data_IF_911113049755
#
_entry.id   IF_911113049755
#
_cell.length_a   1.000
_cell.length_b   1.000
_cell.length_c   1.000
_cell.angle_alpha   90.00
_cell.angle_beta   90.00
_cell.angle_gamma   90.00
#
_symmetry.space_group_name_H-M   'P 1'
#
loop_
_entity.id
_entity.type
_entity.pdbx_description
1 polymer ?
#
# COMPACT_ATOMS: atom_id res chain seq x y z
N UNK A 1 6.00 -2.05 11.58
CA UNK A 1 5.49 -3.16 13.10
C UNK A 1 6.36 -4.36 12.37
N UNK A 2 6.21 -5.00 11.61
CA UNK A 2 7.12 -6.54 11.20
C UNK A 2 8.78 -6.30 11.68
N UNK A 3 9.28 -5.34 11.27
CA UNK A 3 10.50 -4.94 10.91
C UNK A 3 11.08 -5.70 12.84
N UNK A 4 10.28 -4.63 13.23
CA UNK A 4 10.65 -4.60 15.13
C UNK A 4 10.39 -5.84 16.06
N UNK A 5 9.33 -6.67 15.43
CA UNK A 5 8.93 -8.07 15.46
C UNK A 5 9.74 -9.21 15.50
N UNK A 6 10.68 -8.93 13.88
CA UNK A 6 11.71 -10.13 13.66
C UNK A 6 12.69 -9.66 13.72
N UNK A 7 12.90 -8.53 14.57
CA UNK A 7 14.25 -8.28 15.24
C UNK A 7 14.18 -8.78 16.56
N UNK A 8 13.36 -8.72 17.61
CA UNK A 8 12.82 -9.08 18.31
C UNK A 8 13.55 -10.42 18.45
N UNK A 9 12.49 -11.48 17.72
CA UNK A 9 12.37 -12.83 17.56
C UNK A 9 14.35 -13.47 17.06
N UNK A 10 14.63 -12.23 16.51
CA UNK A 10 16.46 -12.76 16.30
C UNK A 10 17.16 -12.37 17.52
N UNK A 11 16.88 -11.49 18.16
CA UNK A 11 17.35 -10.95 19.16
C UNK A 11 16.99 -12.18 20.64
N UNK A 12 15.72 -12.38 20.49
CA UNK A 12 15.72 -13.95 21.75
C UNK A 12 16.14 -15.19 20.96
N UNK A 13 15.91 -15.81 19.82
CA UNK A 13 16.75 -16.66 19.41
C UNK A 13 18.38 -16.57 19.49
N UNK A 14 19.03 -15.82 19.40
CA UNK A 14 20.30 -15.01 19.70
C UNK A 14 21.07 -15.04 21.16
N UNK A 15 19.87 -14.59 21.87
CA UNK A 15 20.05 -14.24 23.02
C UNK A 15 20.49 -16.34 23.85
N UNK A 16 19.11 -16.67 23.76
CA UNK A 16 19.27 -18.47 24.20
C UNK A 16 20.43 -19.45 23.73
N UNK A 17 20.72 -18.91 22.27
CA UNK A 17 21.76 -19.61 22.45
C UNK A 17 22.81 -19.63 23.34
N UNK A 18 23.20 -18.35 23.28
CA UNK A 18 24.60 -18.12 24.25
C UNK A 18 24.72 -18.18 25.65
N UNK A 19 23.06 -18.12 26.19
CA UNK A 19 23.38 -18.49 27.88
C UNK A 19 23.59 -19.88 28.22
N UNK A 20 23.61 -20.83 27.46
CA UNK A 20 24.73 -21.86 27.48
C UNK A 20 25.75 -22.13 27.42
N UNK A 21 26.90 -20.94 26.98
CA UNK A 21 28.31 -20.82 26.36
C UNK A 21 28.88 -20.00 27.19
N UNK A 22 28.07 -18.61 27.21
CA UNK A 22 28.59 -17.45 28.14
C UNK A 22 27.98 -17.61 29.72
N UNK A 23 28.85 -17.09 30.14
CA UNK A 23 28.31 -16.28 31.89
C UNK A 23 28.11 -15.48 31.54
N UNK A 24 26.63 -15.10 32.28
CA UNK A 24 25.28 -13.73 32.28
C UNK A 24 26.32 -12.04 32.03
N UNK A 25 27.58 -12.10 32.68
CA UNK A 25 28.42 -10.95 33.02
C UNK A 25 28.60 -10.91 31.60
N UNK A 26 29.41 -11.81 30.73
CA UNK A 26 29.84 -11.43 29.59
C UNK A 26 28.64 -11.09 28.46
N UNK A 27 27.69 -11.56 28.78
CA UNK A 27 26.23 -11.29 27.65
C UNK A 27 26.01 -9.98 27.57
N UNK A 28 26.01 -9.81 28.57
CA UNK A 28 24.95 -8.20 29.24
C UNK A 28 25.62 -7.09 27.98
N UNK A 29 27.05 -6.95 28.08
CA UNK A 29 27.40 -5.86 27.09
C UNK A 29 26.96 -5.97 25.38
N UNK A 30 27.45 -7.25 24.86
CA UNK A 30 27.29 -7.34 23.69
C UNK A 30 25.00 -7.17 23.59
N UNK A 31 24.69 -7.84 24.53
CA UNK A 31 23.21 -7.55 24.15
C UNK A 31 22.62 -5.88 24.08
N UNK A 32 23.45 -5.50 24.91
CA UNK A 32 23.29 -4.07 25.13
C UNK A 32 23.09 -3.23 23.75
N UNK A 33 24.97 -3.65 23.28
CA UNK A 33 25.36 -2.87 22.66
C UNK A 33 24.44 -3.18 21.08
N UNK A 34 23.95 -4.58 20.72
CA UNK A 34 23.38 -4.89 19.92
C UNK A 34 22.00 -3.95 19.78
N UNK A 35 21.13 -4.09 21.03
CA UNK A 35 19.76 -3.73 20.75
C UNK A 35 20.01 -2.22 20.54
N UNK A 36 20.96 -1.31 21.02
CA UNK A 36 21.26 0.00 20.84
C UNK A 36 21.71 0.46 19.68
N UNK A 37 22.64 -0.56 18.70
CA UNK A 37 22.71 -0.50 17.08
C UNK A 37 21.56 -0.80 16.51
N UNK A 38 20.54 -1.34 16.54
CA UNK A 38 19.29 -1.87 16.26
C UNK A 38 18.16 -0.80 16.00
N UNK A 39 17.93 0.50 17.41
CA UNK A 39 17.52 1.23 17.50
C UNK A 39 17.54 2.40 16.57
N UNK A 40 19.15 2.57 16.96
CA UNK A 40 19.86 3.37 16.06
C UNK A 40 19.64 3.50 14.61
N UNK A 41 20.01 2.14 13.75
CA UNK A 41 19.72 2.11 12.71
C UNK A 41 18.42 1.94 12.10
N UNK A 42 17.42 1.55 12.94
CA UNK A 42 15.78 1.78 12.24
C UNK A 42 15.51 2.93 12.77
N UNK A 43 15.58 4.14 13.24
CA UNK A 43 15.60 5.28 13.35
C UNK A 43 15.96 6.40 12.01
N UNK A 44 17.58 6.04 11.96
CA UNK A 44 17.68 6.50 10.98
C UNK A 44 17.17 5.90 9.32
N UNK A 45 17.33 4.38 9.52
CA UNK A 45 17.06 4.20 8.32
C UNK A 45 17.75 4.34 6.74
N UNK A 46 18.99 4.72 6.92
CA UNK A 46 19.74 4.86 5.64
C UNK A 46 20.50 3.51 5.45
N UNK A 47 20.33 3.21 4.03
CA UNK A 47 21.36 2.10 3.71
C UNK A 47 22.86 1.89 4.03
N UNK A 48 23.08 3.05 3.93
CA UNK A 48 25.12 3.82 3.86
C UNK A 48 25.55 3.28 4.92
N UNK A 49 24.44 3.79 6.29
CA UNK A 49 24.82 3.81 8.15
C UNK A 49 24.46 2.40 8.23
N UNK A 50 23.81 1.02 7.42
CA UNK A 50 23.69 -0.30 7.93
C UNK A 50 25.21 -0.75 7.97
N UNK A 51 25.17 -0.21 6.08
CA UNK A 51 26.71 -0.68 5.29
C UNK A 51 28.12 -0.51 6.85
N UNK A 52 28.05 1.15 6.71
CA UNK A 52 29.25 1.22 7.85
C UNK A 52 28.99 0.30 9.10
N UNK A 53 27.67 0.38 9.65
CA UNK A 53 27.80 -0.07 10.72
C UNK A 53 28.14 -1.58 10.63
N UNK A 54 27.49 -2.54 9.55
CA UNK A 54 27.80 -3.86 9.83
C UNK A 54 29.70 -3.96 9.64
N UNK A 55 30.31 -2.90 8.90
CA UNK A 55 31.62 -2.88 8.66
C UNK A 55 32.51 -3.22 10.19
N UNK A 56 31.85 -1.90 10.75
CA UNK A 56 32.15 -1.71 12.51
C UNK A 56 32.22 -2.90 13.29
N UNK A 57 30.99 -3.79 13.37
CA UNK A 57 30.31 -4.64 14.09
C UNK A 57 31.30 -5.80 13.36
N UNK A 58 31.75 -6.40 12.31
CA UNK A 58 32.02 -7.49 12.35
C UNK A 58 33.81 -6.92 12.19
N UNK A 59 34.97 -6.26 12.33
CA UNK A 59 35.71 -6.11 13.16
C UNK A 59 35.89 -6.00 14.33
N UNK A 60 34.59 -5.73 15.59
CA UNK A 60 34.20 -6.07 16.84
C UNK A 60 33.99 -7.16 17.03
N UNK A 61 33.77 -8.27 16.11
CA UNK A 61 33.14 -9.60 16.40
C UNK A 61 34.69 -10.44 16.30
N UNK A 62 36.14 -9.78 15.55
CA UNK A 62 37.28 -10.30 14.90
C UNK A 62 37.97 -10.33 16.33
N UNK A 63 37.50 -9.09 17.10
CA UNK A 63 38.51 -8.39 18.56
C UNK A 63 37.36 -9.56 19.79
N UNK A 64 36.40 -9.57 20.05
CA UNK A 64 35.45 -9.47 20.91
C UNK A 64 34.57 -10.96 19.89
N UNK A 65 34.43 -12.56 20.41
CA UNK A 65 33.96 -13.31 20.02
C UNK A 65 32.46 -13.57 20.59
N UNK A 66 32.27 -12.84 21.40
CA UNK A 66 30.70 -12.52 22.19
C UNK A 66 30.32 -11.79 21.34
N UNK A 67 30.53 -10.76 20.79
CA UNK A 67 29.47 -9.89 19.35
C UNK A 67 29.23 -10.83 18.38
N UNK A 68 29.64 -11.86 18.30
CA UNK A 68 28.81 -12.75 17.48
C UNK A 68 27.40 -12.73 16.93
N UNK A 69 27.07 -12.62 18.58
CA UNK A 69 25.25 -12.48 18.59
C UNK A 69 24.52 -11.55 18.16
N UNK A 70 25.08 -10.77 17.26
CA UNK A 70 24.33 -9.64 16.67
C UNK A 70 24.83 -9.59 15.17
N UNK A 71 25.12 -10.56 14.72
CA UNK A 71 25.79 -10.54 13.48
C UNK A 71 24.31 -10.71 12.81
N UNK A 72 23.10 -11.97 12.72
CA UNK A 72 22.33 -11.98 12.40
C UNK A 72 21.19 -11.27 12.29
N UNK A 73 21.48 -10.55 13.08
CA UNK A 73 20.14 -9.02 13.63
C UNK A 73 21.30 -8.08 12.46
N UNK A 74 21.91 -7.40 12.19
CA UNK A 74 22.93 -6.76 11.70
C UNK A 74 22.52 -6.95 10.32
N UNK A 75 23.09 -8.40 9.98
CA UNK A 75 22.46 -9.27 8.48
C UNK A 75 20.97 -8.58 8.34
N UNK A 76 19.78 -8.76 9.17
CA UNK A 76 18.77 -8.62 8.51
C UNK A 76 18.46 -7.25 8.24
N UNK A 77 19.11 -5.97 8.71
CA UNK A 77 19.51 -4.81 7.82
C UNK A 77 19.72 -4.43 6.59
N UNK A 78 20.75 -5.41 6.74
CA UNK A 78 21.61 -5.36 5.07
C UNK A 78 21.33 -5.94 3.91
N UNK A 79 20.59 -7.23 4.38
CA UNK A 79 20.26 -8.44 3.10
C UNK A 79 19.35 -7.53 2.73
N UNK A 80 18.96 -7.30 1.25
CA UNK A 80 18.13 -6.74 0.16
C UNK A 80 18.70 -5.54 0.24
N UNK A 81 19.66 -4.54 1.18
CA UNK A 81 19.52 -3.22 0.85
C UNK A 81 20.25 -3.22 -0.84
N UNK A 82 20.72 -1.92 -1.18
CA UNK A 82 21.37 -1.34 -2.10
C UNK A 82 23.00 -2.17 -2.26
N UNK A 83 22.98 -2.41 -1.76
CA UNK A 83 24.56 -2.87 -0.99
C UNK A 83 25.05 -4.25 -0.75
N UNK A 84 23.59 -4.76 -1.53
CA UNK A 84 23.72 -6.74 -0.68
C UNK A 84 25.38 -7.64 -0.96
N UNK A 85 25.41 -7.47 -1.72
CA UNK A 85 26.80 -8.08 -2.06
C UNK A 85 27.87 -7.68 -0.46
N UNK A 86 28.01 -6.45 0.08
CA UNK A 86 29.00 -6.70 1.24
C UNK A 86 27.93 -7.47 2.50
N UNK A 87 27.24 -7.75 2.40
CA UNK A 87 26.57 -8.65 3.27
C UNK A 87 27.52 -9.95 3.50
N UNK A 88 28.46 -10.50 2.29
CA UNK A 88 29.49 -11.77 2.77
C UNK A 88 30.22 -11.24 3.95
N UNK A 89 30.50 -9.90 3.80
CA UNK A 89 31.73 -9.39 5.00
C UNK A 89 31.59 -10.12 6.40
N UNK A 90 29.84 -10.65 6.58
CA UNK A 90 29.24 -10.89 7.74
C UNK A 90 30.02 -13.11 8.26
N UNK A 91 30.23 -13.52 7.15
CA UNK A 91 30.78 -14.46 6.61
C UNK A 91 31.95 -14.88 7.26
N UNK A 92 33.08 -13.48 7.08
CA UNK A 92 34.57 -13.39 7.75
C UNK A 92 34.63 -13.63 8.94
N UNK A 93 33.71 -12.94 10.29
CA UNK A 93 34.42 -13.16 11.43
C UNK A 93 33.42 -15.03 12.25
N UNK A 94 32.41 -15.13 10.97
CA UNK A 94 32.31 -16.45 11.84
C UNK A 94 33.04 -17.50 11.47
N UNK A 95 33.81 -17.54 10.25
CA UNK A 95 34.62 -18.32 9.46
C UNK A 95 35.86 -18.33 10.55
N UNK A 96 36.62 -17.27 11.02
CA UNK A 96 37.41 -17.14 12.03
C UNK A 96 37.25 -17.45 13.35
N UNK A 97 36.21 -17.59 13.87
CA UNK A 97 36.07 -17.75 15.11
C UNK A 97 35.32 -19.52 15.10
N UNK A 98 34.80 -20.39 14.22
CA UNK A 98 34.16 -21.64 13.88
C UNK A 98 35.22 -22.59 15.07
N UNK A 99 36.28 -22.62 15.34
CA UNK A 99 36.93 -23.10 16.29
C UNK A 99 37.24 -22.90 17.35
N UNK A 100 36.49 -21.72 17.69
CA UNK A 100 35.97 -21.96 19.13
C UNK A 100 35.05 -22.36 19.54
N UNK A 101 33.82 -22.74 18.71
CA UNK A 101 32.58 -22.90 18.81
C UNK A 101 31.95 -24.46 18.71
N UNK A 102 31.44 -24.96 19.46
CA UNK A 102 31.29 -26.32 19.30
C UNK A 102 29.93 -25.99 17.69
N UNK A 103 30.28 -27.64 17.04
CA UNK A 103 29.44 -27.74 15.82
C UNK A 103 28.32 -27.36 15.50
N UNK A 104 27.88 -27.68 16.97
CA UNK A 104 25.99 -28.06 17.27
C UNK A 104 26.24 -26.17 17.47
N UNK A 105 26.16 -25.09 18.09
CA UNK A 105 26.13 -23.39 18.17
C UNK A 105 26.81 -22.82 16.52
N UNK A 106 27.66 -23.32 16.13
CA UNK A 106 28.00 -23.33 14.48
C UNK A 106 26.96 -23.52 13.41
N UNK A 107 26.17 -24.13 13.57
CA UNK A 107 25.02 -25.16 12.49
C UNK A 107 23.52 -24.43 13.19
N UNK A 108 23.64 -23.80 14.12
CA UNK A 108 22.48 -22.95 15.02
C UNK A 108 22.51 -21.61 14.88
N UNK A 109 23.86 -20.77 14.39
CA UNK A 109 24.01 -19.47 13.68
C UNK A 109 23.17 -19.47 12.30
N UNK A 110 24.38 -20.62 11.90
CA UNK A 110 24.02 -20.44 10.44
C UNK A 110 22.01 -20.66 9.96
N UNK A 111 21.64 -21.39 11.11
CA UNK A 111 20.31 -21.42 11.46
C UNK A 111 19.35 -20.04 11.66
N UNK A 112 19.97 -19.22 12.12
CA UNK A 112 19.48 -17.74 12.42
C UNK A 112 19.91 -16.73 11.60
N UNK A 113 21.03 -17.16 10.57
CA UNK A 113 21.39 -16.29 8.85
C UNK A 113 20.34 -16.72 8.46
N UNK A 114 19.86 -17.72 8.26
CA UNK A 114 18.73 -18.10 7.03
C UNK A 114 17.80 -17.57 7.48
N UNK A 115 17.00 -17.93 9.13
CA UNK A 115 15.92 -17.39 9.51
C UNK A 115 15.78 -15.78 9.31
N UNK A 116 16.83 -15.26 9.30
CA UNK A 116 16.87 -13.45 9.04
C UNK A 116 16.76 -12.84 7.79
N UNK A 117 17.37 -14.22 6.53
CA UNK A 117 17.18 -14.10 6.07
C UNK A 117 15.58 -13.95 4.58
N UNK A 118 15.19 -15.16 5.43
CA UNK A 118 13.73 -15.33 4.88
C UNK A 118 12.57 -14.42 6.00
N UNK A 119 12.99 -14.18 6.97
CA UNK A 119 11.86 -13.04 7.60
C UNK A 119 12.07 -11.39 6.50
N UNK A 120 13.66 -11.26 6.72
CA UNK A 120 13.50 -9.86 5.27
C UNK A 120 12.91 -10.07 4.49
N UNK A 121 13.03 -11.36 3.31
CA UNK A 121 12.32 -11.08 2.35
C UNK A 121 11.15 -11.28 2.45
N UNK A 122 10.35 -11.75 3.36
CA UNK A 122 8.99 -11.91 3.58
C UNK A 122 7.96 -10.35 4.12
N UNK A 123 9.37 -9.46 4.84
CA UNK A 123 8.77 -8.26 5.17
C UNK A 123 8.79 -7.10 4.01
N UNK A 124 9.99 -7.37 2.79
CA UNK A 124 10.03 -6.55 1.42
C UNK A 124 8.89 -6.86 0.94
N UNK A 125 8.44 -8.22 0.89
CA UNK A 125 7.21 -8.55 -0.06
C UNK A 125 6.42 -7.96 0.63
N UNK A 126 5.96 -8.04 1.67
CA UNK A 126 4.64 -7.87 2.41
C UNK A 126 4.43 -6.14 2.33
N UNK A 127 5.41 -5.65 2.07
CA UNK A 127 5.60 -3.97 2.10
C UNK A 127 5.26 -3.59 0.65
N UNK A 128 5.74 -4.41 -0.21
CA UNK A 128 5.04 -4.24 -1.66
C UNK A 128 3.77 -4.07 -2.01
N UNK A 129 3.49 -5.45 -1.58
CA UNK A 129 2.38 -5.84 -1.23
C UNK A 129 1.01 -5.12 -0.79
N UNK A 130 1.73 -4.53 0.23
CA UNK A 130 0.61 -3.28 1.52
C UNK A 130 0.72 -2.21 0.60
N UNK A 131 1.46 -1.58 -0.31
CA UNK A 131 1.71 -0.66 -1.25
C UNK A 131 1.01 -0.14 -2.61
N UNK A 132 1.13 -2.04 -3.16
CA UNK A 132 0.40 -2.15 -4.33
C UNK A 132 -1.49 -2.68 -3.60
N UNK A 133 -1.79 -2.42 -2.68
CA UNK A 133 -2.92 -2.98 -2.15
C UNK A 133 -3.65 -1.29 -1.62
N UNK A 134 -2.74 -0.60 -1.58
CA UNK A 134 -3.58 1.01 -0.72
C UNK A 134 -3.76 1.24 -2.43
N UNK A 135 -2.52 1.75 -3.19
CA UNK A 135 -2.97 2.01 -4.18
C UNK A 135 -4.00 1.54 -5.39
N UNK A 136 -4.06 0.24 -5.78
CA UNK A 136 -4.97 -0.48 -6.22
C UNK A 136 -6.72 0.42 -5.28
N UNK A 137 -6.43 0.02 -3.92
CA UNK A 137 -7.83 0.82 -3.21
C UNK A 137 -8.11 2.20 -3.84
N UNK A 138 -7.38 3.04 -3.57
CA UNK A 138 -7.02 4.16 -3.86
C UNK A 138 -7.86 4.15 -4.93
N UNK A 139 -7.31 3.85 -6.59
CA UNK A 139 -7.60 3.89 -7.68
C UNK A 139 -9.07 3.78 -7.96
N UNK A 140 -9.71 2.66 -7.11
CA UNK A 140 -10.59 1.91 -7.50
C UNK A 140 -11.90 2.92 -6.68
N UNK A 141 -11.64 3.78 -5.81
CA UNK A 141 -12.09 5.01 -4.91
C UNK A 141 -12.45 6.16 -5.78
N UNK A 142 -11.24 6.67 -6.77
CA UNK A 142 -11.54 7.60 -7.90
C UNK A 142 -12.25 6.93 -8.86
N UNK A 143 -12.20 6.00 -9.35
CA UNK A 143 -12.80 5.12 -10.46
C UNK A 143 -14.56 5.54 -9.87
N UNK A 144 -14.80 4.72 -8.96
CA UNK A 144 -16.42 4.51 -8.13
C UNK A 144 -16.86 6.09 -7.92
N UNK A 145 -16.20 7.42 -7.48
CA UNK A 145 -16.48 8.48 -7.54
C UNK A 145 -16.58 9.18 -9.09
N UNK A 146 -16.04 9.12 -9.86
CA UNK A 146 -16.33 9.79 -11.46
C UNK A 146 -17.31 8.37 -11.46
N UNK A 147 -17.64 7.42 -11.70
CA UNK A 147 -18.80 6.72 -12.45
C UNK A 147 -19.92 7.34 -11.50
N UNK A 148 -19.96 7.26 -10.05
CA UNK A 148 -20.58 8.14 -9.25
C UNK A 148 -21.53 9.08 -10.12
N UNK A 149 -20.81 10.13 -10.38
CA UNK A 149 -20.51 11.35 -11.10
C UNK A 149 -21.72 11.67 -12.56
N UNK A 150 -20.86 10.40 -13.04
CA UNK A 150 -21.38 10.13 -14.52
C UNK A 150 -22.56 9.46 -14.62
N UNK A 151 -23.09 8.51 -13.65
CA UNK A 151 -24.58 8.40 -13.29
C UNK A 151 -25.30 9.40 -12.95
N UNK A 152 -25.07 10.51 -11.95
CA UNK A 152 -25.98 11.52 -11.94
C UNK A 152 -25.92 12.50 -13.16
N UNK A 153 -24.92 12.61 -14.17
CA UNK A 153 -24.99 13.51 -15.24
C UNK A 153 -25.93 12.79 -16.34
N UNK A 154 -25.84 11.44 -16.29
CA UNK A 154 -26.65 10.65 -16.89
C UNK A 154 -28.21 10.90 -16.82
N UNK A 155 -28.56 10.62 -15.39
CA UNK A 155 -29.73 10.83 -15.03
C UNK A 155 -30.23 12.56 -15.62
N UNK A 156 -29.56 13.73 -14.90
CA UNK A 156 -30.30 14.65 -15.44
C UNK A 156 -30.16 14.69 -16.82
N UNK A 157 -29.62 14.37 -17.91
CA UNK A 157 -29.48 14.68 -18.88
C UNK A 157 -30.95 13.51 -19.47
N UNK A 158 -31.06 12.37 -19.19
CA UNK A 158 -32.25 11.94 -19.62
C UNK A 158 -33.59 12.72 -18.87
N UNK A 159 -33.76 12.96 -17.78
CA UNK A 159 -34.76 14.32 -17.12
C UNK A 159 -35.05 15.16 -18.01
N UNK A 160 -34.05 15.34 -18.38
CA UNK A 160 -33.67 17.05 -19.68
C UNK A 160 -34.72 16.68 -20.86
N UNK A 161 -33.99 15.75 -21.38
CA UNK A 161 -34.80 15.22 -22.58
C UNK A 161 -36.11 14.57 -22.53
N UNK A 162 -36.84 13.81 -21.79
CA UNK A 162 -38.02 13.76 -21.30
C UNK A 162 -38.91 14.95 -20.89
N UNK A 163 -38.54 15.96 -20.67
CA UNK A 163 -39.08 17.40 -20.35
C UNK A 163 -39.40 18.12 -21.20
N UNK A 164 -38.01 17.90 -22.48
CA UNK A 164 -38.26 18.59 -23.65
C UNK A 164 -39.28 18.15 -24.71
N UNK A 165 -39.31 16.58 -24.48
CA UNK A 165 -40.27 15.71 -25.32
C UNK A 165 -41.53 16.37 -24.88
N UNK A 166 -42.08 16.22 -23.71
CA UNK A 166 -43.27 16.68 -23.26
C UNK A 166 -43.54 18.01 -23.80
N UNK A 167 -42.51 18.88 -23.31
CA UNK A 167 -43.08 20.42 -23.77
C UNK A 167 -43.12 20.22 -25.13
N UNK A 168 -42.24 20.04 -26.01
CA UNK A 168 -42.65 19.68 -27.98
C UNK A 168 -43.98 19.05 -28.02
N UNK A 169 -44.36 17.98 -27.41
CA UNK A 169 -45.88 17.25 -27.24
C UNK A 169 -46.84 18.68 -27.47
N UNK A 170 -46.39 19.03 -25.53
CA UNK A 170 -47.46 20.11 -25.48
C UNK A 170 -47.88 21.27 -26.72
N UNK A 171 -46.75 21.49 -27.25
CA UNK A 171 -46.29 22.68 -28.37
C UNK A 171 -46.89 22.18 -30.03
N UNK A 172 -47.11 20.99 -30.24
CA UNK A 172 -47.43 20.22 -31.36
C UNK A 172 -49.71 20.31 -31.17
N UNK A 173 -50.12 19.78 -29.59
CA UNK A 173 -51.19 19.99 -29.59
C UNK A 173 -51.65 21.65 -29.18
N UNK A 174 -51.18 22.35 -28.88
CA UNK A 174 -51.69 23.70 -28.91
C UNK A 174 -51.56 24.16 -30.68
N UNK A 175 -50.52 23.77 -31.44
CA UNK A 175 -50.73 23.93 -32.61
C UNK A 175 -51.86 23.10 -33.45
N UNK A 176 -52.01 21.86 -32.98
CA UNK A 176 -53.08 20.83 -33.79
C UNK A 176 -54.53 21.86 -33.16
N UNK A 177 -54.66 22.03 -31.92
CA UNK A 177 -56.35 22.99 -30.98
C UNK A 177 -56.23 24.48 -31.99
N UNK A 178 -55.46 25.33 -31.82
CA UNK A 178 -55.60 26.54 -32.91
C UNK A 178 -56.03 25.95 -33.80
N UNK A 179 -55.55 25.38 -34.89
CA UNK A 179 -55.53 25.09 -36.29
C UNK A 179 -57.46 24.95 -36.30
N UNK A 180 -57.59 23.83 -35.28
CA UNK A 180 -58.46 23.39 -35.70
C UNK A 180 -60.27 24.04 -35.30
N UNK A 181 -59.78 24.54 -33.90
CA UNK A 181 -60.68 25.69 -33.07
C UNK A 181 -60.57 26.93 -33.88
N UNK A 182 -59.69 27.32 -34.69
CA UNK A 182 -59.39 28.66 -35.38
C UNK A 182 -59.84 28.46 -36.87
N UNK A 183 -59.74 27.26 -37.89
CA UNK A 183 -60.76 27.02 -39.00
C UNK A 183 -62.53 26.22 -38.35
N UNK A 184 -62.77 26.31 -37.14
CA UNK A 184 -64.28 25.78 -37.37
C UNK A 184 -64.61 27.07 -36.71
N UNK A 185 -64.21 28.06 -36.21
CA UNK A 185 -64.57 29.03 -35.56
C UNK A 185 -64.98 30.20 -36.84
N UNK A 186 -63.65 30.30 -37.29
CA UNK A 186 -63.84 30.97 -38.69
C UNK A 186 -64.87 30.38 -40.12
N UNK A 187 -65.12 29.21 -40.06
CA UNK A 187 -66.06 28.33 -40.63
C UNK A 187 -67.63 28.81 -40.24
N UNK A 188 -67.36 28.60 -39.34
CA UNK A 188 -69.19 28.92 -38.25
C UNK A 188 -69.42 30.48 -38.38
N UNK A 189 -68.27 31.26 -38.40
CA UNK A 189 -68.83 32.67 -38.68
C UNK A 189 -69.42 33.16 -39.91
N UNK A 190 -68.46 32.72 -40.91
CA UNK A 190 -69.12 32.54 -42.08
C UNK A 190 -70.46 31.82 -42.97
N UNK A 191 -70.54 30.80 -41.94
CA UNK A 191 -71.86 30.48 -42.13
C UNK A 191 -73.18 31.02 -42.27
N UNK A 192 -72.79 31.72 -40.29
CA UNK A 192 -74.23 32.44 -40.11
C UNK A 192 -73.80 33.90 -40.53
N UNK A 193 -72.79 34.26 -40.75
CA UNK A 193 -73.19 35.47 -41.81
C UNK A 193 -73.89 35.69 -42.99
N UNK A 194 -73.78 34.64 -43.71
CA UNK A 194 -74.35 33.84 -44.71
C UNK A 194 -75.88 33.96 -44.45
N UNK A 195 -76.04 33.36 -42.89
CA UNK A 195 -77.70 33.14 -42.92
C UNK A 195 -77.94 33.92 -42.62
N UNK A 196 -77.55 35.55 -42.09
CA UNK A 196 -78.52 36.60 -41.78
C UNK A 196 -78.45 37.39 -43.29
N UNK A 197 -77.48 37.03 -43.97
CA UNK A 197 -77.76 38.17 -45.05
C UNK A 197 -79.08 36.97 -46.02
N UNK A 198 -79.65 35.77 -46.20
CA UNK A 198 -80.63 35.01 -46.67
C UNK A 198 -81.85 35.67 -45.45
N UNK A 199 -81.83 35.82 -44.36
CA UNK A 199 -83.22 36.10 -43.42
C UNK A 199 -83.58 37.15 -43.38
N UNK A 200 -82.43 38.49 -44.29
CA UNK A 200 -83.10 39.87 -44.10
C UNK A 200 -83.57 40.23 -45.31
N UNK A 201 -83.91 39.49 -46.20
CA UNK A 201 -85.23 39.39 -47.20
C UNK A 201 -86.56 38.72 -46.68
#
# INVERSE_FOLDING_TARGET
MNNILNKIILIIGSALLLIENYSIEKLILPILVTVAITCFLEYFSQDKLNVIVLIIYSILCILYPEFLMGIPIIFYDTIFSKYKYICILTLIPYLMNIHKYSHIISIMILGLLITSATLKFNTVKYEKLHDKFIKQRDDLTEISIVLEEKVKELQYKQDFEVNFATLKERNRISREIHDNVGHLLTSSILQIGAIMVVTKE
#
